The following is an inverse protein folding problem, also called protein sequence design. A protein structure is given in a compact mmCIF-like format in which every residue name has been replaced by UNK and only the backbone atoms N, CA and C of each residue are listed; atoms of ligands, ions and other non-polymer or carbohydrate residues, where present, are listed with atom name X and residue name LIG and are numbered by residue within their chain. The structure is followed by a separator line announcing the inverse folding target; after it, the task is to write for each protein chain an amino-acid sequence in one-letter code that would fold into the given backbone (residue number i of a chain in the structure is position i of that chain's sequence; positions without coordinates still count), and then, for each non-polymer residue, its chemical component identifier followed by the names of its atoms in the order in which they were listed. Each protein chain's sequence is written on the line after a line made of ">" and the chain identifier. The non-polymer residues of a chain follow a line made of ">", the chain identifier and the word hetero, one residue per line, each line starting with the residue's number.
data_IF_612575470954
#
_entry.id   IF_612575470954
#
_cell.length_a   1.000
_cell.length_b   1.000
_cell.length_c   1.000
_cell.angle_alpha   90.00
_cell.angle_beta   90.00
_cell.angle_gamma   90.00
#
_symmetry.space_group_name_H-M   'P 1'
#
loop_
_entity.id
_entity.type
_entity.pdbx_description
1 polymer ?
#
# COMPACT_ATOMS: atom_id res chain seq x y z
N UNK A 1 64.66 -30.26 -29.23
CA UNK A 1 63.99 -30.37 -30.43
C UNK A 1 63.26 -29.05 -30.59
N UNK A 2 63.29 -28.08 -32.05
CA UNK A 2 62.78 -26.83 -32.18
C UNK A 2 61.96 -26.65 -33.11
N UNK A 3 61.24 -26.27 -32.64
CA UNK A 3 59.89 -25.10 -33.35
C UNK A 3 59.69 -23.74 -33.31
N UNK A 4 60.19 -23.38 -33.65
CA UNK A 4 59.94 -22.24 -34.78
C UNK A 4 58.48 -22.00 -34.91
N UNK A 5 57.92 -20.89 -34.36
CA UNK A 5 57.51 -19.86 -35.45
C UNK A 5 56.77 -19.50 -36.37
N UNK A 6 55.26 -19.03 -36.35
CA UNK A 6 55.45 -17.49 -37.07
C UNK A 6 53.91 -17.25 -36.75
N UNK A 7 53.37 -16.24 -36.67
CA UNK A 7 52.09 -15.36 -36.40
C UNK A 7 51.17 -14.97 -37.83
N UNK A 8 50.15 -14.52 -38.01
CA UNK A 8 49.45 -13.84 -38.09
C UNK A 8 48.53 -14.59 -39.17
N UNK A 9 47.25 -13.42 -39.90
CA UNK A 9 46.98 -12.01 -39.60
C UNK A 9 45.60 -11.85 -39.15
N UNK A 10 45.35 -10.57 -38.73
CA UNK A 10 43.64 -10.16 -38.44
C UNK A 10 43.77 -9.24 -39.62
N UNK A 11 42.70 -9.60 -40.10
CA UNK A 11 41.54 -8.80 -41.35
C UNK A 11 40.81 -7.55 -40.62
N UNK A 12 41.24 -6.06 -41.30
CA UNK A 12 40.06 -4.97 -40.76
C UNK A 12 40.12 -4.76 -42.49
N UNK A 13 39.11 -3.86 -42.44
CA UNK A 13 38.94 -3.34 -43.89
C UNK A 13 38.26 -3.93 -44.93
N UNK A 14 36.99 -3.40 -46.17
CA UNK A 14 36.28 -1.99 -45.84
C UNK A 14 35.69 -2.39 -46.89
N UNK A 15 34.71 -1.37 -46.71
CA UNK A 15 33.63 -0.49 -47.90
C UNK A 15 33.25 -1.05 -49.18
N UNK A 16 31.90 -0.81 -49.89
CA UNK A 16 31.17 0.27 -50.96
C UNK A 16 29.71 -0.40 -51.23
N UNK A 17 28.31 0.60 -50.70
CA UNK A 17 27.75 0.80 -51.75
C UNK A 17 27.08 0.57 -52.85
N UNK A 18 25.92 0.02 -53.24
CA UNK A 18 25.09 1.47 -53.39
C UNK A 18 23.38 0.99 -53.25
N UNK A 19 22.23 1.78 -53.93
CA UNK A 19 21.91 3.00 -53.24
C UNK A 19 20.47 2.58 -52.81
N UNK A 20 19.89 3.66 -52.36
CA UNK A 20 18.35 3.90 -51.86
C UNK A 20 17.34 4.53 -53.53
N UNK A 21 16.23 4.74 -52.79
CA UNK A 21 16.01 6.40 -52.14
C UNK A 21 14.86 5.98 -50.75
N UNK A 22 14.92 7.21 -49.72
CA UNK A 22 14.38 8.09 -49.48
C UNK A 22 12.86 7.22 -49.42
N UNK A 23 11.42 8.39 -48.71
CA UNK A 23 11.41 9.13 -47.50
C UNK A 23 10.61 8.52 -46.58
N UNK A 24 9.99 9.04 -45.58
CA UNK A 24 10.50 10.21 -44.72
C UNK A 24 10.59 9.90 -43.19
N UNK A 25 10.64 10.63 -42.15
CA UNK A 25 10.00 10.63 -40.96
C UNK A 25 9.58 12.34 -40.34
N UNK A 26 8.45 12.43 -39.52
CA UNK A 26 8.70 14.16 -38.62
C UNK A 26 9.07 13.62 -36.98
N UNK A 27 10.14 14.10 -36.63
CA UNK A 27 9.80 13.87 -35.20
C UNK A 27 10.59 15.23 -34.78
N UNK A 28 9.93 16.35 -34.11
CA UNK A 28 10.55 17.36 -33.15
C UNK A 28 9.32 17.49 -31.91
N UNK A 29 10.03 18.09 -30.95
CA UNK A 29 9.01 19.38 -29.84
C UNK A 29 8.15 19.40 -29.41
N UNK A 30 8.20 18.81 -27.82
CA UNK A 30 8.17 19.63 -26.65
C UNK A 30 7.41 21.31 -26.39
N UNK A 31 6.63 21.33 -25.80
CA UNK A 31 6.78 22.63 -24.81
C UNK A 31 5.20 23.27 -25.19
N UNK A 32 4.43 23.26 -24.86
CA UNK A 32 3.60 23.97 -24.55
C UNK A 32 3.12 24.03 -23.38
N UNK A 33 3.07 25.25 -22.35
CA UNK A 33 2.20 25.41 -20.79
C UNK A 33 1.70 27.03 -20.26
N UNK A 34 0.58 27.28 -19.75
CA UNK A 34 0.13 28.61 -19.31
C UNK A 34 -1.01 28.74 -20.11
N UNK A 35 -2.23 29.52 -19.57
CA UNK A 35 -2.76 29.99 -18.50
C UNK A 35 -4.32 29.81 -18.44
N UNK A 36 -4.67 29.38 -16.81
CA UNK A 36 -5.87 29.66 -15.69
C UNK A 36 -7.34 29.32 -16.34
N UNK A 37 -8.12 29.01 -16.06
CA UNK A 37 -9.42 29.98 -15.58
C UNK A 37 -10.53 29.43 -15.67
N UNK A 38 -11.15 28.58 -14.83
CA UNK A 38 -12.77 28.42 -14.60
C UNK A 38 -13.33 27.67 -13.77
N UNK A 39 -14.28 28.09 -12.81
CA UNK A 39 -14.70 27.49 -11.88
C UNK A 39 -15.57 26.67 -12.26
N UNK A 40 -16.20 25.25 -11.11
CA UNK A 40 -17.19 25.11 -10.79
C UNK A 40 -17.30 23.80 -9.80
N UNK A 41 -18.27 23.19 -9.04
CA UNK A 41 -18.05 22.43 -8.28
C UNK A 41 -18.78 21.35 -8.21
N UNK A 42 -18.93 20.48 -6.72
CA UNK A 42 -19.56 19.11 -6.74
C UNK A 42 -19.76 18.07 -7.42
N UNK A 43 -19.74 16.59 -7.24
CA UNK A 43 -20.68 16.25 -5.84
C UNK A 43 -20.21 14.90 -5.37
N UNK A 44 -20.00 14.43 -3.98
CA UNK A 44 -19.66 13.05 -3.57
C UNK A 44 -21.27 12.89 -3.03
N UNK A 45 -21.44 11.11 -3.54
CA UNK A 45 -20.93 10.47 -1.94
C UNK A 45 -20.45 9.97 -2.18
N UNK A 46 -19.31 8.76 -1.39
CA UNK A 46 -19.56 8.28 -0.17
C UNK A 46 -20.02 6.82 -0.17
N UNK A 47 -19.57 6.27 0.61
CA UNK A 47 -19.64 4.89 0.52
C UNK A 47 -21.11 4.22 1.36
N UNK A 48 -20.86 3.14 1.32
CA UNK A 48 -22.31 2.10 1.62
C UNK A 48 -21.77 0.72 1.41
N UNK A 49 -21.87 -0.16 2.92
CA UNK A 49 -21.47 -1.00 3.08
C UNK A 49 -22.56 -2.80 3.20
N UNK A 50 -22.69 -3.50 2.25
CA UNK A 50 -23.62 -4.27 2.20
C UNK A 50 -23.50 -5.67 1.57
N UNK A 51 -23.34 -6.78 2.42
CA UNK A 51 -23.07 -8.45 2.16
C UNK A 51 -23.97 -8.72 1.28
N UNK A 52 -23.01 -9.13 -0.02
CA UNK A 52 -23.08 -11.20 0.08
C UNK A 52 -22.71 -11.44 -0.71
N UNK A 53 -22.27 -12.73 -1.72
CA UNK A 53 -21.41 -13.36 -2.54
C UNK A 53 -22.13 -14.46 -2.60
N UNK A 54 -22.20 -14.52 -4.24
CA UNK A 54 -22.10 -15.82 -5.05
C UNK A 54 -22.11 -15.83 -6.28
N UNK A 55 -22.35 -14.50 -7.46
CA UNK A 55 -23.07 -14.96 -8.66
C UNK A 55 -21.85 -14.67 -10.10
N UNK A 56 -20.27 -14.69 -9.85
CA UNK A 56 -19.27 -14.45 -10.22
C UNK A 56 -18.40 -15.79 -10.74
N UNK A 57 -19.00 -17.37 -10.93
CA UNK A 57 -18.21 -18.14 -11.48
C UNK A 57 -19.03 -18.20 -13.43
N UNK A 58 -20.29 -17.64 -13.22
CA UNK A 58 -20.34 -17.98 -15.01
C UNK A 58 -20.33 -16.78 -15.57
N UNK A 59 -19.74 -15.37 -15.34
CA UNK A 59 -18.32 -14.37 -16.15
C UNK A 59 -17.55 -14.71 -16.68
N UNK A 60 -16.69 -15.60 -15.83
CA UNK A 60 -15.58 -16.08 -16.15
C UNK A 60 -15.60 -17.21 -17.06
N UNK A 61 -16.97 -18.00 -17.02
CA UNK A 61 -16.76 -19.03 -18.01
C UNK A 61 -17.22 -18.89 -19.24
N UNK A 62 -17.87 -17.77 -19.37
CA UNK A 62 -18.27 -17.07 -20.87
C UNK A 62 -17.01 -16.90 -21.45
N UNK A 63 -16.46 -15.85 -20.94
CA UNK A 63 -15.14 -15.02 -20.96
C UNK A 63 -14.17 -16.12 -21.67
N UNK A 64 -13.70 -17.28 -20.83
CA UNK A 64 -13.06 -18.22 -21.00
C UNK A 64 -13.54 -18.95 -22.45
N UNK A 65 -14.68 -19.28 -22.98
CA UNK A 65 -15.53 -20.13 -24.03
C UNK A 65 -15.04 -18.88 -25.26
N UNK A 66 -15.33 -17.69 -24.84
CA UNK A 66 -15.26 -17.17 -25.90
C UNK A 66 -13.70 -17.19 -26.82
N UNK A 67 -12.72 -16.86 -25.49
CA UNK A 67 -11.36 -17.09 -25.48
C UNK A 67 -10.81 -18.15 -26.74
N UNK A 68 -10.95 -19.50 -26.15
CA UNK A 68 -10.96 -20.80 -27.04
C UNK A 68 -12.08 -21.23 -27.90
N UNK A 69 -13.13 -20.43 -28.42
CA UNK A 69 -13.65 -20.62 -29.29
C UNK A 69 -15.24 -21.91 -29.24
N UNK A 70 -15.24 -22.20 -27.96
CA UNK A 70 -15.99 -23.39 -27.57
C UNK A 70 -17.65 -22.88 -27.87
N UNK A 71 -18.26 -23.24 -29.01
CA UNK A 71 -19.66 -23.67 -28.94
C UNK A 71 -20.20 -23.98 -28.34
N UNK A 72 -21.07 -23.49 -27.66
CA UNK A 72 -21.86 -23.94 -26.25
C UNK A 72 -22.78 -25.28 -27.26
N UNK A 73 -23.06 -26.34 -26.04
CA UNK A 73 -24.14 -27.35 -26.47
C UNK A 73 -25.24 -26.51 -26.53
N UNK A 74 -26.18 -26.81 -27.14
CA UNK A 74 -28.01 -26.76 -27.18
C UNK A 74 -27.99 -25.49 -28.38
N UNK A 75 -27.07 -24.96 -29.24
CA UNK A 75 -27.22 -23.85 -30.21
C UNK A 75 -27.90 -24.09 -31.27
N UNK A 76 -28.75 -24.89 -31.34
CA UNK A 76 -29.58 -25.55 -32.91
C UNK A 76 -30.32 -25.45 -32.96
N UNK A 77 -31.31 -24.50 -32.63
CA UNK A 77 -32.67 -23.66 -32.81
C UNK A 77 -32.64 -22.36 -33.19
N UNK A 78 -32.93 -21.81 -34.59
CA UNK A 78 -33.34 -20.36 -34.86
C UNK A 78 -32.40 -19.65 -35.15
N UNK A 79 -32.98 -18.61 -36.12
CA UNK A 79 -32.41 -17.55 -36.35
C UNK A 79 -31.27 -17.60 -37.76
N UNK A 80 -31.56 -17.52 -38.58
CA UNK A 80 -30.46 -17.03 -40.14
C UNK A 80 -29.66 -15.45 -40.34
N UNK A 81 -28.62 -15.43 -41.26
CA UNK A 81 -27.98 -14.27 -41.83
C UNK A 81 -27.46 -13.55 -41.34
N UNK A 82 -26.67 -12.71 -41.65
CA UNK A 82 -26.43 -12.73 -42.84
C UNK A 82 -24.60 -12.32 -43.34
N UNK A 83 -23.93 -12.91 -44.79
CA UNK A 83 -23.03 -12.38 -45.73
C UNK A 83 -21.53 -12.63 -44.45
N UNK A 84 -20.85 -13.45 -45.00
CA UNK A 84 -19.64 -13.05 -45.84
C UNK A 84 -19.02 -14.08 -46.46
N UNK A 85 -18.81 -14.16 -47.95
CA UNK A 85 -18.31 -15.14 -48.35
C UNK A 85 -16.54 -14.89 -49.10
N UNK A 86 -16.00 -16.78 -48.38
CA UNK A 86 -14.93 -17.51 -48.88
C UNK A 86 -15.25 -18.35 -49.66
N UNK A 87 -14.45 -19.18 -50.85
CA UNK A 87 -14.67 -19.68 -51.44
C UNK A 87 -14.18 -20.99 -51.69
N UNK A 88 -15.24 -22.05 -51.71
CA UNK A 88 -14.76 -23.22 -51.95
C UNK A 88 -15.81 -23.99 -53.16
N UNK A 89 -15.17 -24.67 -53.71
CA UNK A 89 -16.18 -24.85 -54.92
C UNK A 89 -16.96 -26.41 -54.48
N UNK A 90 -18.45 -26.31 -54.73
CA UNK A 90 -18.67 -28.29 -54.59
C UNK A 90 -19.05 -28.46 -55.96
N UNK A 91 -17.92 -29.61 -56.42
CA UNK A 91 -17.69 -30.54 -56.79
C UNK A 91 -18.94 -31.25 -56.61
N UNK A 92 -20.23 -30.95 -57.53
CA UNK A 92 -21.35 -32.31 -57.71
C UNK A 92 -20.61 -33.38 -58.32
N UNK A 93 -20.27 -34.36 -57.34
CA UNK A 93 -20.51 -36.10 -58.20
C UNK A 93 -21.68 -36.38 -57.60
N UNK A 94 -22.53 -36.58 -58.99
CA UNK A 94 -23.17 -37.79 -58.89
C UNK A 94 -22.77 -39.25 -58.55
N UNK A 95 -23.32 -39.53 -57.41
CA UNK A 95 -22.81 -40.93 -57.42
C UNK A 95 -23.94 -41.77 -56.28
N UNK A 96 -24.78 -42.87 -56.79
CA UNK A 96 -25.89 -43.37 -56.19
C UNK A 96 -25.20 -44.25 -54.65
N UNK A 97 -25.92 -44.28 -54.01
CA UNK A 97 -26.35 -45.40 -53.08
C UNK A 97 -25.03 -46.55 -53.17
N UNK A 98 -24.24 -46.67 -51.99
CA UNK A 98 -24.00 -47.44 -51.38
C UNK A 98 -23.69 -47.59 -50.37
N UNK A 99 -24.55 -48.29 -49.45
CA UNK A 99 -24.88 -48.41 -47.61
C UNK A 99 -23.64 -49.38 -47.40
N UNK A 100 -22.39 -48.83 -47.64
CA UNK A 100 -21.39 -49.42 -46.78
C UNK A 100 -20.99 -48.48 -45.04
N UNK A 101 -21.45 -48.72 -44.19
CA UNK A 101 -21.07 -48.20 -42.89
C UNK A 101 -19.50 -48.45 -42.44
N UNK A 102 -18.67 -49.22 -42.87
CA UNK A 102 -17.70 -49.37 -42.73
C UNK A 102 -16.01 -48.42 -42.74
N UNK A 103 -17.08 -47.31 -44.23
CA UNK A 103 -15.61 -46.82 -44.30
C UNK A 103 -15.75 -45.00 -43.71
N UNK A 104 -16.70 -44.85 -42.64
CA UNK A 104 -17.05 -44.05 -42.03
C UNK A 104 -16.09 -43.92 -40.49
N UNK A 105 -16.17 -45.44 -40.04
CA UNK A 105 -15.38 -46.05 -38.97
C UNK A 105 -14.29 -45.61 -38.66
N UNK A 106 -13.31 -44.75 -39.73
CA UNK A 106 -12.11 -45.04 -39.48
C UNK A 106 -11.03 -44.21 -38.70
N UNK A 107 -12.00 -44.15 -37.82
CA UNK A 107 -11.63 -43.20 -36.45
C UNK A 107 -11.61 -44.64 -35.11
N UNK A 108 -10.20 -44.57 -34.44
CA UNK A 108 -10.07 -45.58 -33.34
C UNK A 108 -9.39 -46.90 -33.16
N UNK A 109 -9.03 -47.53 -34.66
CA UNK A 109 -7.76 -48.84 -35.12
C UNK A 109 -6.57 -48.22 -35.27
N UNK A 110 -6.58 -47.05 -36.11
CA UNK A 110 -4.94 -46.90 -35.91
C UNK A 110 -4.10 -46.02 -34.45
N UNK A 111 -5.32 -45.52 -33.79
CA UNK A 111 -5.35 -44.83 -32.38
C UNK A 111 -5.08 -45.45 -31.43
N UNK A 112 -5.17 -47.12 -31.77
CA UNK A 112 -5.08 -47.89 -30.46
C UNK A 112 -3.84 -47.89 -29.93
N UNK A 113 -3.77 -48.06 -28.19
CA UNK A 113 -2.52 -47.60 -27.43
C UNK A 113 -1.99 -49.93 -28.07
N UNK A 114 -2.71 -50.57 -28.35
CA UNK A 114 -2.32 -52.08 -28.55
C UNK A 114 -2.03 -52.13 -30.53
N UNK A 115 -1.87 -50.81 -31.07
CA UNK A 115 -1.82 -51.20 -32.42
C UNK A 115 -0.84 -52.06 -33.44
N UNK A 116 -0.63 -53.05 -33.68
CA UNK A 116 -0.23 -53.63 -34.12
C UNK A 116 -0.10 -53.12 -35.86
N UNK A 117 1.17 -52.80 -36.75
CA UNK A 117 0.65 -52.08 -37.91
C UNK A 117 1.22 -53.30 -38.81
N UNK A 118 2.31 -54.37 -38.16
CA UNK A 118 1.99 -56.00 -39.51
C UNK A 118 0.75 -56.40 -39.59
N UNK A 119 0.25 -56.70 -38.52
CA UNK A 119 -1.29 -57.58 -38.57
C UNK A 119 -2.49 -56.20 -39.13
N UNK A 120 -2.66 -54.91 -39.22
CA UNK A 120 -3.31 -54.12 -39.88
C UNK A 120 -2.84 -54.17 -41.32
N UNK A 121 -1.82 -54.32 -41.83
CA UNK A 121 -1.56 -53.95 -43.19
C UNK A 121 -1.97 -55.44 -43.88
N UNK A 122 -1.45 -57.05 -42.73
CA UNK A 122 -1.75 -58.04 -43.71
C UNK A 122 -3.20 -58.25 -43.75
N UNK A 123 -4.27 -57.74 -42.83
CA UNK A 123 -5.31 -57.56 -42.61
C UNK A 123 -5.86 -56.86 -43.86
N UNK A 124 -5.39 -55.73 -43.92
CA UNK A 124 -5.84 -54.52 -45.46
C UNK A 124 -5.23 -55.04 -46.65
N UNK A 125 -4.15 -55.63 -46.85
CA UNK A 125 -3.81 -56.20 -48.44
C UNK A 125 -4.82 -57.85 -48.35
N UNK A 126 -5.04 -58.34 -47.71
CA UNK A 126 -5.93 -59.36 -47.92
C UNK A 126 -7.19 -59.39 -47.93
N UNK A 127 -8.04 -58.49 -47.41
CA UNK A 127 -9.31 -58.67 -47.65
C UNK A 127 -10.10 -57.46 -48.20
N UNK A 128 -9.30 -56.16 -48.49
CA UNK A 128 -9.46 -55.36 -49.32
C UNK A 128 -8.67 -54.79 -50.66
N UNK A 129 -9.39 -54.18 -51.62
CA UNK A 129 -9.17 -54.18 -53.44
C UNK A 129 -7.70 -53.67 -53.78
N UNK A 130 -6.79 -53.76 -54.49
CA UNK A 130 -6.14 -52.79 -54.84
C UNK A 130 -6.05 -51.54 -55.11
N UNK A 131 -7.78 -50.70 -55.37
CA UNK A 131 -7.70 -49.32 -55.49
C UNK A 131 -8.24 -48.83 -53.83
N UNK A 132 -8.72 -49.49 -53.34
CA UNK A 132 -8.92 -49.32 -51.59
C UNK A 132 -7.79 -49.09 -50.89
N UNK A 133 -6.53 -49.85 -51.18
CA UNK A 133 -5.02 -49.86 -50.56
C UNK A 133 -4.30 -48.84 -51.09
N UNK A 134 -4.64 -47.95 -52.26
CA UNK A 134 -4.15 -47.01 -52.94
C UNK A 134 -4.87 -45.69 -52.06
N UNK A 135 -6.14 -46.02 -52.18
CA UNK A 135 -7.09 -44.70 -51.43
C UNK A 135 -6.19 -44.63 -50.00
N UNK A 136 -6.21 -45.77 -49.42
CA UNK A 136 -6.00 -45.84 -47.92
C UNK A 136 -4.23 -45.34 -47.73
N UNK A 137 -3.36 -45.06 -48.67
CA UNK A 137 -2.00 -44.85 -48.69
C UNK A 137 -2.14 -43.66 -49.01
N UNK A 138 -2.92 -43.14 -49.87
CA UNK A 138 -2.84 -41.58 -50.12
C UNK A 138 -3.22 -40.62 -49.12
N UNK A 139 -4.58 -41.13 -48.08
CA UNK A 139 -4.60 -40.59 -47.00
C UNK A 139 -3.86 -40.42 -45.59
N UNK A 140 -3.40 -41.70 -45.67
CA UNK A 140 -2.28 -41.51 -44.53
C UNK A 140 -0.71 -41.08 -44.58
N UNK A 141 -0.60 -40.85 -46.15
CA UNK A 141 0.25 -39.77 -46.56
C UNK A 141 0.06 -38.72 -45.82
N UNK A 142 -0.67 -38.18 -46.12
CA UNK A 142 -1.74 -37.16 -45.93
C UNK A 142 -1.60 -36.49 -44.82
N UNK A 143 -2.05 -37.19 -43.51
CA UNK A 143 -2.42 -37.60 -42.77
C UNK A 143 -0.97 -37.06 -41.46
N UNK A 144 -0.17 -37.85 -41.97
CA UNK A 144 1.83 -38.05 -41.62
C UNK A 144 2.03 -36.25 -41.70
N UNK A 145 1.97 -35.77 -42.95
CA UNK A 145 2.23 -34.50 -43.41
C UNK A 145 1.68 -33.52 -42.73
N UNK A 146 -0.07 -33.85 -42.27
CA UNK A 146 -0.81 -32.99 -41.26
C UNK A 146 -0.22 -32.69 -40.05
N UNK A 147 -0.41 -34.05 -39.39
CA UNK A 147 -0.29 -34.18 -38.16
C UNK A 147 1.49 -33.55 -37.72
N UNK A 148 2.29 -33.97 -38.33
CA UNK A 148 3.81 -33.36 -38.62
C UNK A 148 3.58 -31.97 -38.66
N UNK A 149 3.08 -31.12 -39.34
CA UNK A 149 2.40 -29.71 -39.53
C UNK A 149 2.24 -29.42 -38.15
N UNK A 150 1.06 -29.86 -37.81
CA UNK A 150 -0.06 -29.39 -36.44
C UNK A 150 1.17 -29.55 -35.05
N UNK A 151 2.09 -30.97 -35.18
CA UNK A 151 2.91 -31.18 -34.16
C UNK A 151 4.12 -30.09 -33.98
N UNK A 152 4.60 -29.87 -35.24
CA UNK A 152 5.43 -28.16 -35.26
C UNK A 152 4.98 -27.05 -34.77
N UNK A 153 3.61 -26.70 -35.26
CA UNK A 153 2.45 -25.93 -34.58
C UNK A 153 2.63 -25.68 -33.05
N UNK A 154 2.08 -26.69 -32.71
CA UNK A 154 2.05 -27.34 -30.92
C UNK A 154 3.57 -26.49 -30.61
N UNK A 155 4.74 -26.98 -31.06
CA UNK A 155 6.05 -27.06 -30.49
C UNK A 155 6.45 -25.14 -30.70
N UNK A 156 5.91 -25.02 -31.94
CA UNK A 156 6.11 -23.23 -32.27
C UNK A 156 5.58 -22.39 -31.10
N UNK A 157 3.92 -22.44 -30.93
CA UNK A 157 3.22 -21.98 -29.79
C UNK A 157 3.55 -22.09 -28.79
N UNK A 158 4.21 -23.39 -28.17
CA UNK A 158 4.75 -23.68 -26.83
C UNK A 158 6.07 -23.02 -26.47
N UNK A 159 6.90 -22.65 -27.57
CA UNK A 159 8.31 -22.31 -27.15
C UNK A 159 7.74 -20.43 -27.49
N UNK A 160 6.84 -20.12 -27.88
CA UNK A 160 6.13 -18.94 -27.74
C UNK A 160 5.82 -18.53 -26.99
N UNK A 161 5.34 -18.86 -26.00
CA UNK A 161 4.39 -18.87 -24.60
C UNK A 161 5.28 -19.06 -23.71
N UNK A 162 6.69 -19.46 -23.96
CA UNK A 162 7.47 -19.80 -22.62
C UNK A 162 8.83 -18.47 -22.79
N UNK A 163 8.81 -18.38 -24.32
CA UNK A 163 9.53 -16.93 -24.24
C UNK A 163 9.04 -15.80 -24.27
N UNK A 164 7.70 -15.55 -24.42
CA UNK A 164 6.54 -14.36 -23.90
C UNK A 164 6.72 -14.64 -22.31
N UNK A 165 6.56 -15.49 -21.86
CA UNK A 165 6.73 -16.03 -20.20
C UNK A 165 7.76 -15.46 -19.59
N UNK A 166 8.97 -15.57 -20.30
CA UNK A 166 10.45 -15.46 -19.46
C UNK A 166 10.59 -13.60 -19.88
N UNK A 167 9.70 -13.09 -20.86
CA UNK A 167 10.33 -11.76 -21.55
C UNK A 167 9.46 -11.09 -20.48
N UNK A 168 8.11 -11.42 -19.82
CA UNK A 168 7.17 -10.89 -19.02
C UNK A 168 7.77 -10.59 -17.38
N UNK A 169 8.65 -12.10 -17.04
CA UNK A 169 9.27 -12.15 -15.83
C UNK A 169 10.67 -10.77 -16.14
N UNK A 170 11.59 -11.12 -17.29
CA UNK A 170 12.48 -10.20 -17.39
C UNK A 170 12.22 -8.65 -17.64
N UNK A 171 10.70 -8.51 -17.62
CA UNK A 171 10.09 -7.15 -17.76
C UNK A 171 10.11 -6.62 -16.20
N UNK A 172 9.25 -7.51 -15.91
CA UNK A 172 8.29 -7.42 -14.35
C UNK A 172 10.06 -7.30 -13.34
N UNK A 173 11.07 -7.94 -12.96
CA UNK A 173 12.69 -7.98 -13.04
C UNK A 173 12.90 -6.74 -12.86
N UNK A 174 13.08 -5.89 -14.11
CA UNK A 174 13.42 -4.50 -14.45
C UNK A 174 12.47 -3.17 -13.85
N UNK A 175 11.27 -3.59 -13.99
CA UNK A 175 10.51 -2.68 -13.55
C UNK A 175 10.34 -3.20 -11.84
N UNK A 176 11.07 -3.54 -11.25
CA UNK A 176 11.49 -4.24 -9.48
C UNK A 176 12.73 -3.31 -9.54
N UNK A 177 13.45 -3.82 -10.47
CA UNK A 177 14.56 -3.03 -9.99
C UNK A 177 14.57 -1.47 -10.36
N UNK A 178 14.16 -1.34 -11.34
CA UNK A 178 14.00 0.56 -12.24
C UNK A 178 13.11 1.18 -11.04
N UNK A 179 12.00 0.66 -10.93
CA UNK A 179 11.84 0.89 -9.21
C UNK A 179 11.88 0.91 -7.97
N UNK A 180 13.40 0.42 -7.69
CA UNK A 180 13.63 0.25 -6.78
C UNK A 180 12.50 0.11 -5.54
N UNK A 181 12.13 -1.38 -5.30
CA UNK A 181 11.36 -1.76 -4.56
C UNK A 181 11.74 -1.17 -3.03
N UNK A 182 12.71 -1.39 -2.63
CA UNK A 182 13.41 -0.99 -1.14
C UNK A 182 13.48 0.39 -1.63
N UNK A 183 13.83 1.31 -2.32
CA UNK A 183 14.28 2.18 -2.40
C UNK A 183 12.95 3.03 -2.32
N UNK A 184 12.38 2.89 -3.37
CA UNK A 184 10.60 3.69 -2.65
C UNK A 184 9.93 3.88 -2.12
N UNK A 185 10.17 3.00 -1.12
CA UNK A 185 9.45 3.12 0.42
C UNK A 185 10.35 3.74 1.27
N UNK A 186 11.71 3.77 1.38
CA UNK A 186 12.81 4.62 2.34
C UNK A 186 12.49 5.77 1.73
N UNK A 187 12.56 6.06 0.06
CA UNK A 187 12.52 7.56 0.04
C UNK A 187 11.15 8.32 0.42
N UNK A 188 9.82 7.72 0.45
CA UNK A 188 8.87 8.32 1.30
C UNK A 188 9.19 8.49 2.68
N UNK A 189 9.39 7.36 3.28
CA UNK A 189 8.89 6.91 4.91
C UNK A 189 10.50 7.86 5.34
N UNK A 190 11.74 7.61 5.03
CA UNK A 190 12.73 8.22 5.76
C UNK A 190 12.64 9.74 6.04
N UNK A 191 11.93 10.55 5.22
CA UNK A 191 11.31 12.18 5.34
C UNK A 191 10.33 12.02 6.34
N UNK A 192 9.52 11.38 6.37
CA UNK A 192 8.22 10.93 7.17
C UNK A 192 8.87 10.56 8.36
N UNK A 193 9.50 9.54 8.75
CA UNK A 193 10.70 9.04 10.13
C UNK A 193 10.87 10.45 10.19
N UNK A 194 12.02 11.16 10.07
CA UNK A 194 12.68 12.55 10.00
C UNK A 194 12.06 13.14 10.64
N UNK A 195 10.94 14.17 10.23
CA UNK A 195 9.60 15.18 10.62
C UNK A 195 9.10 14.12 11.76
N UNK A 196 8.75 13.30 12.19
CA UNK A 196 7.77 12.46 12.82
C UNK A 196 9.39 12.96 14.61
N UNK A 197 10.33 12.58 14.28
CA UNK A 197 11.22 12.84 15.07
C UNK A 197 11.70 14.39 15.81
N UNK A 198 11.76 14.63 14.70
CA UNK A 198 12.27 16.14 14.79
C UNK A 198 10.45 16.82 15.38
N UNK A 199 9.29 16.74 14.99
CA UNK A 199 8.27 17.08 15.93
C UNK A 199 7.98 16.36 17.18
N UNK A 200 8.31 15.42 17.74
CA UNK A 200 8.49 14.70 18.60
C UNK A 200 9.78 15.18 19.89
N UNK A 201 10.93 15.47 19.44
CA UNK A 201 11.62 16.45 19.88
C UNK A 201 11.95 17.72 20.55
N UNK A 202 11.12 18.66 19.38
CA UNK A 202 10.46 19.63 19.86
C UNK A 202 9.51 19.45 21.17
N UNK A 203 8.14 18.92 21.14
CA UNK A 203 7.73 18.76 22.10
C UNK A 203 7.78 17.89 23.11
N UNK A 204 8.92 17.56 23.39
CA UNK A 204 9.78 17.19 24.71
C UNK A 204 10.27 17.96 24.88
N UNK A 205 11.10 18.96 24.27
CA UNK A 205 11.78 19.69 25.13
C UNK A 205 10.30 21.19 25.56
N UNK A 206 9.26 21.57 24.61
CA UNK A 206 8.48 22.08 24.96
C UNK A 206 7.54 21.45 26.68
N UNK A 207 7.54 20.55 26.70
CA UNK A 207 6.63 19.66 27.60
C UNK A 207 7.68 19.34 29.07
N UNK A 208 9.41 19.76 28.72
CA UNK A 208 10.33 19.92 29.84
C UNK A 208 10.30 21.42 30.31
N UNK A 209 10.19 22.44 29.54
CA UNK A 209 10.79 24.30 29.80
C UNK A 209 9.22 24.30 30.49
N UNK A 210 7.65 23.41 29.87
CA UNK A 210 6.60 23.45 30.80
C UNK A 210 7.02 23.16 32.02
N UNK A 211 6.93 21.84 32.47
CA UNK A 211 7.31 20.94 33.66
C UNK A 211 8.17 22.10 34.30
N UNK A 212 9.83 22.83 34.11
CA UNK A 212 10.71 23.32 34.48
C UNK A 212 10.24 24.74 35.38
N UNK A 213 9.06 25.31 34.10
CA UNK A 213 8.37 26.43 34.43
C UNK A 213 6.95 26.42 35.66
N UNK A 214 6.50 25.44 35.79
CA UNK A 214 5.50 24.72 36.33
C UNK A 214 6.38 24.22 37.78
N UNK A 215 7.70 23.59 37.88
CA UNK A 215 8.59 23.35 39.20
C UNK A 215 8.70 24.74 39.69
N UNK A 216 9.43 25.12 39.17
CA UNK A 216 9.90 26.78 39.72
C UNK A 216 8.73 28.14 39.90
N UNK A 217 7.68 27.73 39.50
CA UNK A 217 6.23 28.68 39.86
C UNK A 217 5.93 27.67 41.21
N UNK A 218 5.88 26.89 41.10
CA UNK A 218 5.42 26.16 42.79
C UNK A 218 6.27 26.23 43.77
N UNK A 219 8.12 26.27 43.39
CA UNK A 219 8.85 26.48 44.29
C UNK A 219 8.80 27.99 44.93
N UNK A 220 8.59 28.91 44.32
CA UNK A 220 8.33 30.56 44.71
C UNK A 220 7.25 30.87 45.54
N UNK A 221 5.59 29.79 45.13
CA UNK A 221 4.75 30.18 45.66
C UNK A 221 4.77 29.43 47.14
N UNK A 222 5.54 28.06 47.53
CA UNK A 222 5.42 27.40 48.76
C UNK A 222 7.09 28.70 48.87
N UNK A 223 7.40 29.28 48.41
CA UNK A 223 8.73 30.16 48.90
C UNK A 223 7.98 31.11 49.56
N UNK A 224 6.80 32.01 48.64
CA UNK A 224 5.90 33.52 49.04
C UNK A 224 4.76 32.87 50.63
N UNK A 225 4.57 31.79 50.52
CA UNK A 225 2.93 30.74 51.57
C UNK A 225 4.57 31.21 52.94
N UNK A 226 5.41 30.48 53.00
CA UNK A 226 6.37 30.58 54.32
C UNK A 226 6.84 31.58 54.30
N UNK A 227 7.15 32.69 53.67
CA UNK A 227 7.38 34.27 54.21
C UNK A 227 6.00 34.82 54.78
N UNK A 228 4.64 34.69 54.57
CA UNK A 228 3.75 35.38 54.82
C UNK A 228 3.39 34.99 55.94
N UNK A 229 3.77 33.52 56.29
CA UNK A 229 3.47 32.87 57.08
C UNK A 229 4.32 33.43 58.09
N UNK A 230 5.43 33.22 57.91
CA UNK A 230 6.36 33.77 59.08
C UNK A 230 6.26 35.44 59.41
N UNK A 231 6.00 36.38 58.96
CA UNK A 231 5.83 37.73 58.84
C UNK A 231 4.14 38.19 59.63
N UNK A 232 3.04 36.85 59.45
CA UNK A 232 2.18 37.32 60.61
C UNK A 232 2.48 36.66 61.70
N UNK A 233 3.35 35.48 61.99
CA UNK A 233 3.67 35.51 63.30
C UNK A 233 4.90 35.95 64.25
N UNK A 234 5.57 37.06 62.94
CA UNK A 234 6.44 38.23 63.65
C UNK A 234 5.74 39.30 63.98
N UNK A 235 4.54 39.54 63.21
CA UNK A 235 3.81 40.48 63.92
C UNK A 235 2.85 40.08 64.81
N UNK A 236 2.37 38.88 65.12
CA UNK A 236 1.65 38.57 66.31
C UNK A 236 3.15 38.80 67.32
N UNK A 237 3.81 38.27 67.41
CA UNK A 237 4.99 38.40 68.03
C UNK A 237 5.31 39.73 68.67
N UNK A 238 5.47 40.85 67.65
CA UNK A 238 5.40 42.32 68.18
C UNK A 238 4.31 42.98 68.82
N UNK A 239 3.80 41.89 69.26
CA UNK A 239 2.41 42.34 69.76
C UNK A 239 2.13 43.43 70.72
N UNK A 240 3.05 42.75 72.31
CA UNK A 240 2.90 44.02 73.57
C UNK A 240 3.43 44.74 73.56
N UNK A 241 4.93 45.17 72.80
CA UNK A 241 5.73 46.64 72.25
C UNK A 241 4.81 47.16 71.42
N UNK A 242 3.54 46.93 70.78
CA UNK A 242 3.08 47.83 69.65
C UNK A 242 1.79 48.28 70.24
N UNK A 243 0.86 47.47 71.47
CA UNK A 243 0.30 47.79 72.41
C UNK A 243 0.95 49.15 73.52
N UNK A 244 2.10 48.27 74.26
CA UNK A 244 2.76 49.75 75.05
C UNK A 244 3.12 51.21 74.25
N UNK A 245 2.90 50.86 72.78
CA UNK A 245 3.54 52.14 72.30
C UNK A 245 1.98 53.06 72.04
N UNK A 246 0.86 52.11 71.95
CA UNK A 246 -0.34 53.01 71.65
C UNK A 246 -0.89 53.63 72.85
N UNK A 247 -0.59 52.65 73.56
CA UNK A 247 -0.86 52.97 75.00
C UNK A 247 -0.04 54.50 75.65
N UNK A 248 1.28 54.63 75.50
CA UNK A 248 1.76 55.66 75.52
C UNK A 248 1.59 57.02 74.50
N UNK A 249 0.87 56.87 74.03
CA UNK A 249 0.45 57.54 72.73
C UNK A 249 -0.85 58.60 72.83
N UNK A 250 -1.30 57.74 73.96
CA UNK A 250 -3.41 57.95 74.50
C UNK A 250 -4.02 57.29 73.59
N UNK A 251 -3.67 56.56 72.81
CA UNK A 251 -4.68 55.84 71.35
C UNK A 251 -5.48 54.30 72.34
N UNK A 252 -5.94 54.82 73.24
CA UNK A 252 -7.06 53.05 73.64
C UNK A 252 -7.87 52.40 73.11
N UNK A 253 -8.54 53.76 71.53
CA UNK A 253 -9.41 53.13 71.25
C UNK A 253 -8.52 51.63 69.85
N UNK A 254 -7.90 52.24 69.17
CA UNK A 254 -6.59 51.60 68.10
C UNK A 254 -6.02 50.23 69.16
N UNK A 255 -5.34 50.29 70.22
CA UNK A 255 -4.82 49.14 70.66
C UNK A 255 -5.97 48.22 71.26
N UNK A 256 -7.44 48.62 71.59
CA UNK A 256 -8.04 47.50 71.42
C UNK A 256 -8.84 46.98 70.11
N UNK A 257 -8.79 48.26 69.20
CA UNK A 257 -9.11 47.06 67.92
C UNK A 257 -7.96 45.95 67.45
N UNK A 258 -6.10 46.48 67.54
CA UNK A 258 -5.75 45.47 67.58
C UNK A 258 -5.29 44.34 68.41
N UNK A 259 -5.69 44.79 69.56
CA UNK A 259 -5.63 43.07 70.88
C UNK A 259 -6.94 42.91 70.32
N UNK A 260 -8.13 43.50 69.78
CA UNK A 260 -9.35 42.40 69.30
C UNK A 260 -9.00 41.30 68.43
N UNK A 261 -7.77 41.48 66.95
CA UNK A 261 -7.85 41.12 66.20
C UNK A 261 -6.75 39.89 66.58
N UNK A 262 -5.58 40.24 67.08
CA UNK A 262 -4.30 39.51 67.77
C UNK A 262 -5.35 38.10 68.69
N UNK A 263 -6.30 38.40 69.37
CA UNK A 263 -7.25 37.94 70.32
C UNK A 263 -7.70 36.78 69.81
N UNK A 264 -8.28 36.90 68.35
CA UNK A 264 -9.10 36.01 67.22
C UNK A 264 -8.08 35.02 67.02
N UNK A 265 -6.89 35.19 66.53
CA UNK A 265 -5.65 34.95 66.16
C UNK A 265 -4.94 34.12 67.14
N UNK A 266 -4.65 34.29 68.50
CA UNK A 266 -4.28 33.95 69.47
C UNK A 266 -4.88 32.46 69.35
N UNK A 267 -6.46 33.16 69.96
CA UNK A 267 -7.46 31.45 69.87
C UNK A 267 -7.44 30.46 68.50
N UNK A 268 -7.42 30.90 67.40
CA UNK A 268 -7.33 30.41 66.34
C UNK A 268 -6.04 29.58 66.35
N UNK A 269 -4.59 29.73 66.91
CA UNK A 269 -3.36 28.57 67.06
C UNK A 269 -3.70 28.19 68.37
N UNK A 270 -4.32 28.22 69.65
CA UNK A 270 -5.19 27.50 70.54
C UNK A 270 -3.56 27.35 71.37
N UNK A 271 -3.06 25.98 71.42
CA UNK A 271 -2.12 25.31 72.33
C UNK A 271 -0.85 25.39 71.57
N UNK A 272 -0.13 26.49 71.00
CA UNK A 272 1.13 26.89 70.45
C UNK A 272 2.04 27.49 71.49
N UNK A 273 2.98 26.62 71.81
CA UNK A 273 4.19 26.87 72.96
C UNK A 273 4.68 28.76 72.63
N UNK A 274 4.15 29.51 73.79
CA UNK A 274 4.51 30.90 73.76
C UNK A 274 3.12 31.37 73.60
N UNK A 275 1.84 31.29 72.86
CA UNK A 275 0.90 31.95 72.88
C UNK A 275 -0.12 31.87 74.06
N UNK A 276 -0.04 31.59 74.93
CA UNK A 276 -0.06 31.52 76.78
C UNK A 276 0.71 33.11 77.01
N UNK A 277 2.02 32.74 76.98
CA UNK A 277 2.70 33.81 77.13
C UNK A 277 2.82 35.57 76.71
N UNK A 278 2.20 35.22 75.17
CA UNK A 278 2.37 36.67 74.69
C UNK A 278 0.58 37.46 75.03
N UNK A 279 -0.57 36.40 75.42
CA UNK A 279 -2.01 36.63 75.83
C UNK A 279 -1.80 37.68 77.09
N UNK A 280 -0.82 36.74 78.22
CA UNK A 280 -0.82 37.31 79.21
C UNK A 280 0.41 38.55 79.36
N UNK A 281 1.23 38.79 78.78
CA UNK A 281 1.92 40.00 78.35
C UNK A 281 0.80 41.24 77.93
N UNK A 282 0.21 40.58 76.96
CA UNK A 282 -1.19 41.93 76.18
C UNK A 282 -1.86 42.24 77.40
N UNK A 283 -2.44 41.27 78.19
CA UNK A 283 -3.36 41.53 78.71
C UNK A 283 -2.94 42.52 80.08
N UNK A 284 -1.36 42.03 80.65
CA UNK A 284 -0.72 42.93 81.67
C UNK A 284 -0.54 44.67 81.24
N UNK A 285 -0.73 44.90 79.81
CA UNK A 285 -0.35 46.16 79.19
C UNK A 285 -1.64 46.59 79.09
N UNK A 286 -3.02 45.99 78.69
CA UNK A 286 -4.27 46.70 78.60
C UNK A 286 -4.94 46.68 80.13
N UNK A 287 -4.70 46.38 81.13
CA UNK A 287 -4.99 46.64 82.62
C UNK A 287 -3.98 47.47 83.10
N UNK A 288 -3.02 47.81 82.99
CA UNK A 288 -2.13 48.95 83.18
C UNK A 288 -2.46 49.77 82.53
N UNK A 289 -3.11 49.74 81.11
CA UNK A 289 -3.51 51.64 80.90
C UNK A 289 -5.54 51.81 81.70
N UNK A 290 -6.29 50.81 82.17
CA UNK A 290 -6.80 50.77 82.56
C UNK A 290 -6.78 51.51 84.44
N UNK A 291 -5.60 51.51 84.84
CA UNK A 291 -5.45 51.95 86.26
C UNK A 291 -4.67 53.27 86.08
N UNK A 292 -4.51 53.87 85.15
CA UNK A 292 -4.12 55.39 85.15
C UNK A 292 -4.86 56.28 84.89
N UNK A 293 -6.47 56.34 84.59
CA UNK A 293 -7.74 57.01 85.02
C UNK A 293 -8.19 56.91 86.18
#
# INVERSE_FOLDING_TARGET
>A
MSTISSPRPSIASSRAHSPGPASSRPSLDVLNTNVNGGLSAASTPSTARALSPSLHPRRNRSALRDYYNLKPPGADASASRDVSRSRSVPRNTDAGDITDPTALTAGTELDSPDFDPQRYVEHLLSTSSLATVLKAENTLVGDIRTLDGERKALVYDNYSKLIRAVETIGKMRRSMDDRGAPLTMTKTLGPAIAFVAETAGGLIKEGEEQRRQMKEAKAQDETSSLKNEKDTVRWVLATPQRLEKLVAEDKQEDAEKDWKEIQHLLDAWGDVKGVAEIREACEKVMNRASHDD
#
